data_IF_656738051012
#
_entry.id   IF_656738051012
#
_cell.length_a   1.000
_cell.length_b   1.000
_cell.length_c   1.000
_cell.angle_alpha   90.00
_cell.angle_beta   90.00
_cell.angle_gamma   90.00
#
_symmetry.space_group_name_H-M   'P 1'
#
loop_
_entity.id
_entity.type
_entity.pdbx_description
1 polymer ?
#
# COMPACT_ATOMS: atom_id res chain seq x y z
N UNK A 1 -4.10 5.65 -7.37
CA UNK A 1 -4.36 6.62 -6.97
C UNK A 1 -3.41 7.70 -7.53
N UNK A 2 -2.14 7.95 -7.50
CA UNK A 2 -1.07 8.95 -7.92
C UNK A 2 -1.49 9.12 -9.04
N UNK A 3 -1.53 8.13 -10.17
CA UNK A 3 -1.87 8.29 -11.56
C UNK A 3 -3.07 9.05 -12.26
N UNK A 4 -3.88 9.07 -11.19
CA UNK A 4 -5.12 9.99 -11.76
C UNK A 4 -4.97 11.43 -10.87
N UNK A 5 -5.37 12.55 -11.27
CA UNK A 5 -5.39 14.20 -11.18
C UNK A 5 -6.19 14.60 -9.81
N UNK A 6 -5.58 14.75 -8.54
CA UNK A 6 -6.02 14.54 -7.41
C UNK A 6 -5.70 15.90 -6.74
N UNK A 7 -6.77 16.67 -6.19
CA UNK A 7 -6.28 18.47 -6.04
C UNK A 7 -5.14 18.06 -4.90
N UNK A 8 -5.31 17.74 -3.77
CA UNK A 8 -4.16 17.69 -2.40
C UNK A 8 -4.46 16.09 -1.83
N UNK A 9 -3.02 15.99 -1.41
CA UNK A 9 -3.32 14.24 -0.62
C UNK A 9 -4.06 14.15 0.10
N UNK A 10 -4.68 15.33 1.52
CA UNK A 10 -5.39 15.01 2.22
C UNK A 10 -6.63 15.01 1.43
N UNK A 11 -7.08 15.05 0.63
CA UNK A 11 -8.20 14.82 -0.11
C UNK A 11 -8.58 13.21 -0.57
N UNK A 12 -7.13 12.41 -0.11
CA UNK A 12 -7.23 11.09 -0.31
C UNK A 12 -7.61 11.07 1.42
N UNK A 13 -8.88 9.74 1.46
CA UNK A 13 -9.80 9.44 2.46
C UNK A 13 -9.43 7.71 2.25
N UNK A 14 -9.16 7.17 3.55
CA UNK A 14 -8.87 5.68 3.72
C UNK A 14 -9.97 5.25 4.39
N UNK A 15 -10.37 4.06 3.77
CA UNK A 15 -11.06 2.56 4.83
C UNK A 15 -10.36 1.97 5.51
N UNK A 16 -10.35 1.54 6.47
CA UNK A 16 -9.12 0.49 6.95
C UNK A 16 -10.16 -0.59 7.40
N UNK A 17 -9.73 -1.99 6.76
CA UNK A 17 -9.95 -3.59 7.73
C UNK A 17 -8.87 -3.99 8.24
N UNK A 18 -9.05 -4.18 9.68
CA UNK A 18 -8.34 -4.63 10.36
C UNK A 18 -8.62 -6.53 10.80
N UNK A 19 -7.55 -7.12 10.77
CA UNK A 19 -7.95 -8.73 10.75
C UNK A 19 -7.03 -9.35 11.50
N UNK A 20 -7.39 -9.88 12.73
CA UNK A 20 -6.45 -10.19 13.79
C UNK A 20 -7.20 -11.63 14.11
N UNK A 21 -6.32 -12.81 14.75
CA UNK A 21 -6.90 -13.36 15.89
C UNK A 21 -6.48 -13.09 17.37
N UNK A 22 -7.76 -11.94 18.07
CA UNK A 22 -7.22 -11.41 18.84
C UNK A 22 -7.93 -12.28 20.09
N UNK A 23 -7.06 -12.42 21.41
CA UNK A 23 -6.53 -12.89 22.09
C UNK A 23 -6.12 -14.34 21.71
N UNK A 24 -4.95 -14.69 20.87
CA UNK A 24 -4.35 -15.47 20.38
C UNK A 24 -2.83 -14.85 20.85
N UNK A 25 -2.20 -15.59 20.82
CA UNK A 25 -0.43 -14.92 21.87
C UNK A 25 0.15 -14.37 20.70
N UNK A 26 0.92 -13.28 21.12
CA UNK A 26 0.89 -12.53 20.38
C UNK A 26 0.27 -11.06 19.64
N UNK A 27 -1.03 -11.58 18.96
CA UNK A 27 -1.68 -10.53 18.04
C UNK A 27 -2.54 -9.59 18.43
N UNK A 28 -2.68 -9.32 20.00
CA UNK A 28 -2.88 -8.23 20.63
C UNK A 28 -2.05 -6.94 20.47
N UNK A 29 -0.96 -7.56 20.88
CA UNK A 29 0.21 -6.35 20.61
C UNK A 29 0.57 -6.13 19.06
N UNK A 30 0.72 -6.79 17.97
CA UNK A 30 0.80 -6.76 16.48
C UNK A 30 -0.37 -5.74 15.82
N UNK A 31 -1.27 -5.99 16.78
CA UNK A 31 -2.80 -5.32 16.37
C UNK A 31 -2.71 -3.33 16.87
N UNK A 32 -2.24 -3.54 18.35
CA UNK A 32 -2.16 -2.54 18.62
C UNK A 32 -0.86 -1.32 17.83
N UNK A 33 -0.11 -2.25 17.60
CA UNK A 33 1.56 -1.61 17.03
C UNK A 33 0.85 -0.94 15.57
N UNK A 34 0.11 -1.52 14.78
CA UNK A 34 0.23 -1.72 13.58
C UNK A 34 -1.30 -0.40 13.48
N UNK A 35 -2.03 -0.49 14.06
CA UNK A 35 -2.87 0.81 14.62
C UNK A 35 -2.48 2.20 15.26
N UNK A 36 -0.94 1.85 15.69
CA UNK A 36 -0.38 2.94 16.00
C UNK A 36 0.32 3.46 14.97
N UNK A 37 1.39 2.73 14.29
CA UNK A 37 1.80 3.30 13.40
C UNK A 37 0.85 3.35 12.12
N UNK A 38 0.01 3.55 11.76
CA UNK A 38 -0.62 3.53 10.63
C UNK A 38 -1.39 5.07 11.52
N UNK A 39 -2.29 4.86 12.19
CA UNK A 39 -3.10 5.71 12.49
C UNK A 39 -2.39 6.97 13.87
N UNK A 40 -1.71 6.88 14.67
CA UNK A 40 -0.54 7.78 15.18
C UNK A 40 0.51 8.30 14.15
N UNK A 41 1.12 7.89 13.50
CA UNK A 41 2.32 8.36 12.83
C UNK A 41 2.36 8.46 11.27
N UNK A 42 2.02 8.02 10.32
CA UNK A 42 2.41 7.58 8.76
C UNK A 42 1.12 8.54 8.49
N UNK A 43 -0.44 8.31 8.97
CA UNK A 43 -1.27 9.03 8.42
C UNK A 43 -1.06 10.61 8.94
N UNK A 44 -1.34 10.64 10.08
CA UNK A 44 -1.00 12.07 10.38
C UNK A 44 0.03 13.04 9.78
N UNK A 45 1.37 11.99 9.19
CA UNK A 45 2.03 12.76 8.97
C UNK A 45 1.88 13.12 7.12
N UNK A 46 1.23 12.63 6.37
CA UNK A 46 0.94 12.41 4.95
C UNK A 46 -0.42 13.76 5.27
N UNK A 47 -0.89 13.72 6.40
CA UNK A 47 -2.27 14.52 6.17
C UNK A 47 -3.19 13.84 5.93
N UNK A 48 -3.25 12.56 5.93
CA UNK A 48 -4.72 11.68 4.97
C UNK A 48 -4.78 11.06 6.63
N UNK A 49 -6.57 10.99 6.18
CA UNK A 49 -7.67 10.07 7.23
C UNK A 49 -8.07 8.81 6.97
N UNK A 50 -8.62 8.20 7.76
CA UNK A 50 -9.39 7.00 8.10
C UNK A 50 -10.45 7.32 8.89
N UNK A 51 -11.50 7.63 7.56
CA UNK A 51 -12.90 8.42 8.64
C UNK A 51 -13.93 6.66 8.46
N UNK A 52 -13.80 5.69 8.09
CA UNK A 52 -14.23 4.66 8.17
C UNK A 52 -13.18 3.41 7.92
N UNK A 53 -13.70 2.43 8.63
CA UNK A 53 -13.46 1.39 9.08
C UNK A 53 -14.11 -0.43 9.08
N UNK A 54 -13.45 -1.03 9.52
CA UNK A 54 -14.33 -2.44 10.20
C UNK A 54 -12.94 -3.23 10.90
N UNK A 55 -13.45 -4.44 11.78
CA UNK A 55 -12.31 -5.36 11.74
C UNK A 55 -12.73 -6.71 12.35
N UNK A 56 -11.86 -7.47 12.00
CA UNK A 56 -12.35 -9.07 12.39
C UNK A 56 -11.70 -9.64 13.41
N UNK A 57 -11.93 -10.22 14.73
CA UNK A 57 -11.15 -10.22 15.39
C UNK A 57 -11.13 -11.70 15.88
N UNK A 58 -12.08 -12.45 14.77
CA UNK A 58 -12.12 -13.71 15.08
C UNK A 58 -11.15 -14.26 14.31
N UNK A 59 -10.18 -14.17 13.36
CA UNK A 59 -8.93 -14.79 12.75
C UNK A 59 -8.32 -16.30 13.09
N UNK A 60 -9.25 -17.10 13.38
CA UNK A 60 -8.63 -18.22 13.85
C UNK A 60 -10.03 -19.39 13.64
N UNK A 61 -9.39 -20.12 13.02
CA UNK A 61 -10.66 -21.55 12.51
C UNK A 61 -10.03 -22.83 13.43
N UNK A 62 -10.90 -23.35 13.91
CA UNK A 62 -10.53 -24.61 14.69
C UNK A 62 -11.49 -25.92 14.19
N UNK A 63 -10.88 -26.99 14.39
CA UNK A 63 -11.66 -28.63 13.84
C UNK A 63 -11.11 -29.52 14.37
N UNK A 64 -11.83 -30.20 14.40
CA UNK A 64 -11.09 -32.03 14.40
C UNK A 64 -11.39 -32.57 13.46
N UNK A 65 -9.72 -33.75 13.30
CA UNK A 65 -9.26 -34.05 12.91
C UNK A 65 -8.98 -35.80 12.80
N UNK A 66 -9.70 -36.53 12.63
CA UNK A 66 -9.38 -37.84 12.81
C UNK A 66 -9.49 -38.21 15.01
N UNK A 67 -9.85 -37.13 15.43
CA UNK A 67 -9.96 -37.39 16.72
C UNK A 67 -9.32 -36.20 17.38
N UNK A 68 -8.05 -35.46 16.85
CA UNK A 68 -7.17 -34.28 17.75
C UNK A 68 -7.88 -33.21 16.95
N UNK A 69 -7.79 -32.55 17.97
CA UNK A 69 -7.94 -30.93 17.60
C UNK A 69 -6.63 -30.10 16.92
N UNK A 70 -7.40 -29.50 15.76
CA UNK A 70 -6.69 -28.80 14.71
C UNK A 70 -7.12 -27.25 14.88
N UNK A 71 -5.98 -26.24 14.63
CA UNK A 71 -6.78 -24.98 14.41
C UNK A 71 -5.62 -24.06 13.42
N UNK A 72 -5.71 -23.34 12.57
CA UNK A 72 -5.04 -22.39 12.35
C UNK A 72 -5.34 -21.00 12.51
N UNK A 73 -4.70 -19.88 12.53
CA UNK A 73 -4.33 -18.56 13.21
C UNK A 73 -3.70 -18.16 12.15
N UNK A 74 -4.64 -17.29 11.69
CA UNK A 74 -4.13 -16.39 10.47
C UNK A 74 -3.03 -15.27 11.17
N UNK A 75 -2.21 -15.18 10.12
CA UNK A 75 -1.41 -13.57 10.81
C UNK A 75 -2.40 -12.58 10.76
N UNK A 76 -2.17 -11.32 11.21
CA UNK A 76 -2.76 -10.24 11.59
C UNK A 76 -2.77 -9.38 10.06
N UNK A 77 -3.48 -9.09 9.64
CA UNK A 77 -3.54 -8.44 8.16
C UNK A 77 -4.17 -7.09 8.18
N UNK A 78 -4.10 -6.08 7.25
CA UNK A 78 -4.60 -5.10 6.89
C UNK A 78 -4.95 -4.42 5.48
N UNK A 79 -6.27 -3.99 5.00
CA UNK A 79 -6.50 -4.68 3.50
C UNK A 79 -6.69 -2.44 3.70
N UNK A 80 -6.63 -2.01 3.01
CA UNK A 80 -6.63 -0.34 2.98
C UNK A 80 -6.78 -0.07 1.24
N UNK A 81 -8.50 0.91 1.77
CA UNK A 81 -8.61 0.96 0.26
C UNK A 81 -8.75 2.47 0.12
N UNK A 82 -8.15 2.86 -0.58
CA UNK A 82 -7.91 4.55 -0.62
C UNK A 82 -9.05 4.88 -1.80
N UNK A 83 -9.74 6.22 -1.85
CA UNK A 83 -10.34 7.08 -2.62
C UNK A 83 -10.35 8.25 -2.01
N UNK A 84 -10.33 9.13 -3.55
CA UNK A 84 -10.22 10.54 -3.31
C UNK A 84 -10.90 11.14 -4.85
N UNK A 85 -11.73 12.24 -5.01
CA UNK A 85 -12.21 13.09 -5.99
C UNK A 85 -11.23 12.95 -6.81
N UNK A 86 -11.49 12.88 -8.15
CA UNK A 86 -10.40 13.15 -9.50
C UNK A 86 -11.41 14.56 -10.34
N UNK A 87 -10.02 15.25 -10.10
CA UNK A 87 -10.60 16.93 -10.29
C UNK A 87 -10.48 16.95 -12.10
N UNK A 88 -9.78 16.19 -13.08
CA UNK A 88 -9.28 16.11 -14.26
C UNK A 88 -9.54 14.65 -14.60
N UNK A 89 -10.55 13.46 -15.06
CA UNK A 89 -10.09 12.35 -15.57
C UNK A 89 -9.57 11.96 -16.76
N UNK A 90 -9.35 13.33 -17.43
CA UNK A 90 -8.44 13.40 -18.89
C UNK A 90 -6.93 13.21 -18.58
N UNK A 91 -6.98 13.84 -17.57
CA UNK A 91 -5.58 13.71 -16.78
C UNK A 91 -5.23 12.30 -16.22
N UNK A 92 -5.64 11.72 -16.72
CA UNK A 92 -5.19 10.16 -15.76
C UNK A 92 -4.30 9.09 -16.75
N UNK A 93 -3.21 8.68 -16.01
CA UNK A 93 -2.39 7.86 -17.07
C UNK A 93 -2.37 6.43 -16.44
N UNK A 94 -2.53 5.34 -17.43
CA UNK A 94 -1.92 4.56 -17.40
C UNK A 94 -0.43 3.70 -17.44
N UNK A 95 -0.69 2.39 -16.97
CA UNK A 95 1.30 1.61 -17.23
C UNK A 95 1.31 1.51 -19.06
N UNK A 96 0.47 1.98 -19.61
CA UNK A 96 0.50 1.95 -21.11
C UNK A 96 1.49 2.97 -21.68
N UNK A 97 2.49 2.31 -22.19
CA UNK A 97 3.58 2.99 -23.13
C UNK A 97 3.05 4.03 -24.14
N UNK A 98 3.18 5.05 -24.26
CA UNK A 98 2.86 5.40 -25.28
C UNK A 98 3.63 5.75 -26.44
N UNK A 99 3.21 5.68 -27.71
CA UNK A 99 4.11 5.64 -29.02
C UNK A 99 3.65 7.43 -29.33
N UNK A 100 4.73 8.07 -29.20
CA UNK A 100 4.98 9.44 -29.42
C UNK A 100 5.76 9.83 -30.30
N UNK A 101 5.41 11.02 -30.97
CA UNK A 101 6.60 11.48 -32.45
C UNK A 101 8.02 12.50 -32.13
N UNK A 102 8.04 12.70 -30.52
CA UNK A 102 9.26 12.98 -29.85
C UNK A 102 10.04 12.18 -28.85
N UNK A 103 11.02 12.50 -28.66
CA UNK A 103 12.21 11.58 -27.97
C UNK A 103 11.61 11.62 -26.23
N UNK A 104 11.66 10.57 -25.74
CA UNK A 104 10.63 10.27 -24.13
C UNK A 104 11.63 9.68 -23.33
N UNK A 105 11.33 9.36 -21.65
CA UNK A 105 12.56 8.77 -20.97
C UNK A 105 11.83 8.13 -20.19
N UNK A 106 12.17 6.56 -19.92
CA UNK A 106 11.72 5.90 -18.65
C UNK A 106 12.54 6.48 -17.42
N UNK A 107 11.69 7.05 -16.27
CA UNK A 107 12.32 7.30 -15.52
C UNK A 107 11.66 6.46 -13.86
N UNK A 108 12.85 5.43 -13.43
CA UNK A 108 12.46 4.93 -12.06
C UNK A 108 12.94 5.29 -10.91
N UNK A 109 11.82 5.85 -10.13
CA UNK A 109 11.99 6.65 -8.74
C UNK A 109 11.97 5.78 -7.45
N UNK A 110 12.98 5.71 -6.86
CA UNK A 110 12.50 4.42 -5.78
C UNK A 110 13.02 5.33 -4.15
N UNK A 111 11.69 5.05 -3.90
CA UNK A 111 11.20 5.85 -2.37
C UNK A 111 11.94 4.99 -1.28
N UNK A 112 12.71 4.00 -1.85
CA UNK A 112 13.36 2.89 -0.38
C UNK A 112 14.38 3.46 -0.68
N UNK A 113 15.59 4.43 -0.81
CA UNK A 113 16.85 4.30 -0.95
C UNK A 113 17.66 3.10 -1.36
N UNK A 114 17.77 2.45 -2.07
CA UNK A 114 18.09 1.25 -2.47
C UNK A 114 18.19 0.64 -1.25
N UNK A 115 17.10 0.08 -0.46
CA UNK A 115 16.41 -1.07 0.11
C UNK A 115 15.39 -1.78 -0.53
N UNK A 116 16.00 -3.00 -0.98
CA UNK A 116 15.73 -3.54 -2.06
C UNK A 116 14.93 -4.83 -1.06
N UNK A 117 13.96 -4.55 -0.40
CA UNK A 117 12.97 -5.39 1.11
C UNK A 117 12.22 -6.09 -0.07
N UNK A 118 12.33 -7.55 0.31
CA UNK A 118 11.58 -8.41 -0.78
C UNK A 118 10.48 -9.47 -0.14
N UNK A 119 10.33 -9.13 1.27
CA UNK A 119 9.52 -9.95 2.40
C UNK A 119 8.71 -9.74 1.93
N UNK A 120 7.83 -10.85 1.88
CA UNK A 120 6.50 -10.72 1.53
C UNK A 120 5.64 -10.61 -0.38
N UNK A 121 6.72 -10.28 -1.21
CA UNK A 121 6.93 -10.09 -2.14
C UNK A 121 6.03 -11.08 -2.80
N UNK A 122 5.86 -11.13 -4.52
CA UNK A 122 5.48 -12.18 -5.27
C UNK A 122 6.42 -12.53 -6.09
N UNK A 123 7.55 -12.29 -6.09
CA UNK A 123 9.11 -12.97 -6.23
C UNK A 123 9.27 -13.56 -5.13
N UNK A 124 9.32 -13.39 -4.25
CA UNK A 124 9.63 -14.17 -2.47
C UNK A 124 8.55 -15.40 -2.87
N UNK A 125 7.38 -15.01 -2.87
CA UNK A 125 6.27 -16.36 -3.33
C UNK A 125 6.64 -17.55 -4.26
N UNK A 126 7.06 -17.08 -5.24
CA UNK A 126 7.60 -17.65 -6.74
C UNK A 126 8.53 -18.67 -6.32
N UNK A 127 9.10 -18.22 -5.57
CA UNK A 127 10.67 -19.10 -4.60
C UNK A 127 10.46 -19.91 -4.36
N UNK A 128 8.67 -19.67 -3.68
CA UNK A 128 8.38 -20.55 -2.49
C UNK A 128 9.27 -19.95 -1.23
N UNK A 129 9.32 -18.57 -0.76
CA UNK A 129 10.32 -18.01 0.16
C UNK A 129 9.40 -17.29 0.88
N UNK A 130 9.29 -16.93 1.94
CA UNK A 130 8.85 -15.36 2.40
C UNK A 130 9.26 -14.31 3.14
N UNK A 131 10.73 -14.19 2.96
CA UNK A 131 11.65 -12.89 3.41
C UNK A 131 10.96 -12.70 4.64
N UNK A 132 12.73 -12.05 5.08
CA UNK A 132 12.33 -11.20 6.79
C UNK A 132 12.27 -9.83 7.06
N UNK A 133 12.36 -9.12 5.78
CA UNK A 133 12.28 -7.75 5.53
C UNK A 133 11.57 -7.43 4.70
N UNK A 134 10.09 -6.94 4.93
CA UNK A 134 8.96 -6.58 4.20
C UNK A 134 9.79 -5.06 3.96
N UNK A 135 8.69 -4.37 2.32
CA UNK A 135 8.94 -3.29 2.17
C UNK A 135 7.99 -2.07 3.40
N UNK A 136 8.73 -1.02 3.61
CA UNK A 136 8.24 0.19 4.18
C UNK A 136 8.57 1.41 3.96
N UNK A 137 7.95 2.22 4.59
CA UNK A 137 7.83 3.83 4.22
C UNK A 137 8.70 4.43 5.26
N UNK A 138 10.05 4.57 4.93
CA UNK A 138 11.30 5.42 5.76
C UNK A 138 10.96 7.05 5.92
N UNK A 139 10.34 7.56 4.85
CA UNK A 139 10.28 8.80 5.14
C UNK A 139 8.98 9.15 4.45
N UNK A 140 7.89 9.96 5.20
CA UNK A 140 6.96 10.18 4.74
C UNK A 140 6.78 11.27 4.27
N UNK A 141 7.85 12.41 4.59
CA UNK A 141 7.77 13.42 3.95
C UNK A 141 8.36 13.19 2.57
N UNK A 142 9.51 12.22 1.79
CA UNK A 142 9.51 11.77 0.90
C UNK A 142 8.65 11.64 0.28
N UNK A 143 7.74 10.37 0.41
CA UNK A 143 6.14 10.16 -0.34
C UNK A 143 5.43 10.95 -0.52
N UNK A 144 4.85 12.12 0.47
CA UNK A 144 4.40 13.22 0.00
C UNK A 144 5.21 14.50 -0.77
N UNK A 145 5.89 14.62 -0.87
CA UNK A 145 6.88 15.02 -2.03
C UNK A 145 6.59 14.24 -3.56
N UNK A 146 6.86 13.19 -3.29
CA UNK A 146 6.59 12.05 -4.48
C UNK A 146 5.45 12.52 -5.29
N UNK A 147 4.21 12.14 -4.34
CA UNK A 147 2.51 12.36 -4.71
C UNK A 147 2.64 14.03 -5.14
N UNK A 148 3.04 14.86 -4.64
CA UNK A 148 3.06 16.68 -5.09
C UNK A 148 3.32 16.65 -6.50
N UNK A 149 4.88 16.33 -6.76
CA UNK A 149 5.69 16.29 -7.83
C UNK A 149 4.79 15.38 -9.23
N UNK A 150 3.96 14.50 -9.01
CA UNK A 150 3.44 13.23 -9.94
C UNK A 150 2.45 14.35 -10.24
N UNK A 151 1.27 14.65 -9.28
CA UNK A 151 0.66 15.84 -9.48
C UNK A 151 0.52 16.91 -9.90
N UNK A 152 2.02 17.41 -9.64
CA UNK A 152 2.53 18.52 -10.92
C UNK A 152 2.96 17.94 -12.25
N UNK A 153 3.42 17.36 -12.64
CA UNK A 153 3.73 16.51 -14.06
C UNK A 153 2.17 15.88 -14.47
N UNK A 154 1.23 15.43 -14.10
CA UNK A 154 0.16 15.31 -14.77
C UNK A 154 -0.51 16.50 -14.90
N UNK A 155 -0.13 17.79 -14.19
CA UNK A 155 -1.62 18.84 -14.23
C UNK A 155 -0.50 19.82 -15.29
N UNK A 156 0.59 19.22 -15.67
CA UNK A 156 1.36 20.12 -17.13
C UNK A 156 1.34 19.07 -18.89
N UNK A 157 0.46 18.06 -17.86
CA UNK A 157 0.46 16.82 -19.23
C UNK A 157 2.16 16.19 -19.68
N UNK A 158 3.15 15.88 -18.73
CA UNK A 158 4.35 15.60 -18.87
C UNK A 158 4.34 14.09 -18.63
N UNK A 159 3.32 13.80 -17.97
CA UNK A 159 3.52 12.19 -17.96
C UNK A 159 2.53 11.59 -18.96
N UNK A 160 3.38 10.33 -20.02
CA UNK A 160 2.93 9.56 -20.89
C UNK A 160 2.33 8.56 -20.27
N UNK A 161 2.75 7.76 -19.35
CA UNK A 161 2.70 6.60 -18.41
C UNK A 161 2.71 6.73 -16.78
N UNK A 162 1.99 5.96 -16.37
CA UNK A 162 2.88 5.45 -15.03
C UNK A 162 2.51 4.16 -14.21
N UNK A 163 3.40 3.56 -13.56
CA UNK A 163 3.56 2.31 -13.58
C UNK A 163 3.64 2.17 -11.57
N UNK A 164 2.82 1.56 -10.90
CA UNK A 164 3.81 1.64 -9.77
C UNK A 164 4.73 -0.23 -9.48
N UNK A 165 5.68 -0.43 -8.46
CA UNK A 165 6.17 -1.77 -8.43
C UNK A 165 5.34 -2.28 -7.33
N UNK A 166 4.16 -2.83 -8.05
CA UNK A 166 2.86 -3.79 -7.53
C UNK A 166 3.22 -5.17 -8.03
N UNK A 167 2.26 -6.12 -7.91
CA UNK A 167 2.72 -6.93 -8.62
C UNK A 167 2.87 -7.20 -9.91
N UNK A 168 3.89 -7.89 -10.08
CA UNK A 168 4.89 -7.82 -11.52
C UNK A 168 5.80 -6.96 -11.52
N UNK A 169 6.15 -6.24 -10.83
CA UNK A 169 7.40 -5.25 -10.28
C UNK A 169 7.46 -4.41 -11.52
N UNK A 170 8.59 -4.05 -12.59
CA UNK A 170 8.85 -3.18 -13.35
C UNK A 170 8.15 -3.53 -14.62
#
# INVERSE_FOLDING_TARGET
ICSTRIADIKDIKLSANWMCAAGSAGEDEKLYRTVEAVGMDLCPKLGITVPVGKDSMSMRTAWQDQGEDRSVTAPLSLVITGFSPVTDVRKTVTPQLQDVAHETQLILIDLGAGANRLGGSILAQVYSKMGSVAPDVDDAESLKAFFNNIQALLEEDKLLAYHDRSDGGL
#
